data_IF_492507422709
#
_entry.id   IF_492507422709
#
_cell.length_a   1.000
_cell.length_b   1.000
_cell.length_c   1.000
_cell.angle_alpha   90.00
_cell.angle_beta   90.00
_cell.angle_gamma   90.00
#
_symmetry.space_group_name_H-M   'P 1'
#
loop_
_entity.id
_entity.type
_entity.pdbx_description
1 polymer ?
#
# COMPACT_ATOMS: atom_id res chain seq x y z
N UNK A 1 -10.11 -18.54 -0.95
CA UNK A 1 -8.33 -18.99 -1.15
C UNK A 1 -8.10 -17.49 -2.03
N UNK A 2 -6.98 -17.03 -0.79
CA UNK A 2 -6.04 -16.02 -1.95
C UNK A 2 -4.89 -16.91 -2.23
N UNK A 3 -4.72 -16.78 -3.61
CA UNK A 3 -4.15 -17.14 -4.63
C UNK A 3 -2.65 -16.64 -5.53
N UNK A 4 -3.05 -15.01 -4.57
CA UNK A 4 -2.03 -13.92 -4.65
C UNK A 4 -1.29 -14.11 -3.57
N UNK A 5 0.06 -13.52 -3.88
CA UNK A 5 1.26 -13.34 -2.66
C UNK A 5 1.11 -12.14 -2.35
N UNK A 6 0.29 -12.15 -1.24
CA UNK A 6 0.18 -10.12 -0.61
C UNK A 6 1.49 -10.15 -0.12
N UNK A 7 2.01 -8.87 -0.50
CA UNK A 7 3.18 -7.74 -0.48
C UNK A 7 3.25 -7.76 1.22
N UNK A 8 3.99 -8.40 2.11
CA UNK A 8 4.48 -8.44 3.31
C UNK A 8 4.46 -6.77 4.20
N UNK A 9 5.02 -6.06 3.30
CA UNK A 9 5.06 -4.51 3.54
C UNK A 9 4.04 -4.25 3.92
N UNK A 10 3.10 -4.31 2.81
CA UNK A 10 1.62 -3.83 3.04
C UNK A 10 0.47 -4.21 4.23
N UNK A 11 1.12 -5.45 4.68
CA UNK A 11 0.06 -6.40 5.56
C UNK A 11 1.21 -5.36 7.10
N UNK A 12 2.44 -5.39 7.11
CA UNK A 12 3.22 -4.63 8.14
C UNK A 12 2.58 -3.00 8.28
N UNK A 13 2.09 -2.25 7.33
CA UNK A 13 1.58 -1.33 7.30
C UNK A 13 0.27 -1.13 7.77
N UNK A 14 -0.15 -2.35 7.18
CA UNK A 14 -2.22 -1.88 7.70
C UNK A 14 -1.75 -2.65 9.64
N UNK A 15 -0.82 -3.31 9.26
CA UNK A 15 -1.07 -3.37 11.17
C UNK A 15 -0.30 -2.66 12.29
N UNK A 16 0.79 -1.56 11.94
CA UNK A 16 1.02 -0.63 12.14
C UNK A 16 0.06 0.42 12.05
N UNK A 17 -0.73 0.56 11.43
CA UNK A 17 -2.27 1.57 11.33
C UNK A 17 -2.83 1.29 11.74
N UNK A 18 -2.91 0.12 12.48
CA UNK A 18 -4.44 -0.26 13.40
C UNK A 18 -3.74 -0.76 14.61
N UNK A 19 -3.10 -0.53 14.89
CA UNK A 19 -2.07 -0.59 16.41
C UNK A 19 -2.16 -2.23 16.95
N UNK A 20 -1.82 -3.34 15.37
CA UNK A 20 -1.75 -4.67 16.11
C UNK A 20 -3.26 -5.09 16.34
N UNK A 21 -4.38 -4.54 16.21
CA UNK A 21 -5.64 -5.34 15.95
C UNK A 21 -6.16 -5.98 14.72
N UNK A 22 -5.61 -7.36 15.04
CA UNK A 22 -5.32 -8.01 13.83
C UNK A 22 -7.09 -8.32 12.84
N UNK A 23 -8.03 -8.58 13.72
CA UNK A 23 -9.50 -8.45 13.03
C UNK A 23 -9.51 -7.37 12.40
N UNK A 24 -9.19 -5.95 12.76
CA UNK A 24 -9.26 -5.00 11.96
C UNK A 24 -8.75 -4.99 10.57
N UNK A 25 -7.06 -5.67 11.02
CA UNK A 25 -6.36 -5.53 9.65
C UNK A 25 -7.01 -6.55 8.43
N UNK A 26 -7.30 -7.70 8.68
CA UNK A 26 -8.05 -8.66 8.09
C UNK A 26 -9.18 -7.80 7.40
N UNK A 27 -10.04 -6.88 7.99
CA UNK A 27 -11.13 -6.47 7.33
C UNK A 27 -10.83 -5.64 6.52
N UNK A 28 -9.59 -4.55 6.94
CA UNK A 28 -9.18 -3.54 6.29
C UNK A 28 -8.45 -4.18 5.09
N UNK A 29 -7.47 -5.32 4.76
CA UNK A 29 -7.02 -5.58 3.75
C UNK A 29 -7.68 -6.67 2.83
N UNK A 30 -9.12 -7.14 3.72
CA UNK A 30 -10.00 -7.43 3.07
C UNK A 30 -11.01 -6.04 2.11
N UNK A 31 -10.94 -4.82 1.98
CA UNK A 31 -11.88 -3.57 1.32
C UNK A 31 -11.02 -3.44 0.80
N UNK A 32 -9.57 -3.36 0.61
CA UNK A 32 -8.16 -2.95 -0.03
C UNK A 32 -8.13 -3.61 -1.16
N UNK A 33 -8.10 -5.16 -0.86
CA UNK A 33 -8.71 -5.88 -2.25
C UNK A 33 -9.66 -6.11 -3.32
N UNK A 34 -10.65 -6.23 -2.53
CA UNK A 34 -11.79 -5.58 -3.04
C UNK A 34 -11.66 -4.57 -3.90
N UNK A 35 -11.07 -3.09 -3.66
CA UNK A 35 -11.10 -2.16 -4.45
C UNK A 35 -10.28 -1.86 -5.19
N UNK A 36 -8.72 -3.17 -4.72
CA UNK A 36 -8.11 -2.76 -5.99
C UNK A 36 -8.48 -3.83 -7.30
N UNK A 37 -9.59 -4.84 -7.35
CA UNK A 37 -9.75 -5.39 -8.41
C UNK A 37 -10.50 -4.55 -9.08
N UNK A 38 -11.14 -3.37 -8.85
CA UNK A 38 -11.95 -2.32 -10.13
C UNK A 38 -10.64 -1.47 -10.94
N UNK A 39 -11.20 -1.86 -12.41
CA UNK A 39 -10.00 -1.88 -13.21
C UNK A 39 -10.03 0.06 -13.01
N UNK A 40 -10.62 1.04 -12.92
CA UNK A 40 -10.90 2.38 -12.57
C UNK A 40 -9.61 2.43 -11.63
N UNK A 41 -9.60 1.93 -10.36
CA UNK A 41 -8.40 2.43 -9.64
C UNK A 41 -6.86 2.10 -9.72
N UNK A 42 -6.92 0.59 -10.78
CA UNK A 42 -5.56 0.25 -11.47
C UNK A 42 -5.49 1.56 -12.69
N UNK A 43 -6.30 1.81 -13.34
CA UNK A 43 -6.11 3.12 -14.18
C UNK A 43 -5.84 4.28 -13.73
N UNK A 44 -6.34 4.49 -12.35
CA UNK A 44 -5.76 5.19 -11.65
C UNK A 44 -4.16 5.44 -11.25
N UNK A 45 -4.07 4.26 -10.74
CA UNK A 45 -2.64 4.04 -10.28
C UNK A 45 -1.75 4.58 -11.53
N UNK A 46 -2.45 3.87 -12.73
CA UNK A 46 -1.39 4.07 -13.78
C UNK A 46 -0.66 5.37 -14.43
N UNK A 47 -1.86 6.22 -14.06
CA UNK A 47 -1.34 7.50 -14.47
C UNK A 47 -0.79 8.07 -13.68
N UNK A 48 -0.89 7.87 -12.51
CA UNK A 48 0.45 8.74 -11.14
C UNK A 48 1.56 8.15 -11.16
N UNK A 49 1.56 6.48 -11.79
CA UNK A 49 2.91 5.83 -11.56
C UNK A 49 4.20 6.15 -11.82
N UNK A 50 4.34 7.50 -13.02
CA UNK A 50 5.42 8.07 -12.88
C UNK A 50 6.13 8.95 -11.96
N UNK A 51 5.29 9.68 -11.34
CA UNK A 51 5.50 10.29 -10.13
C UNK A 51 5.87 9.48 -8.99
N UNK A 52 5.34 8.40 -8.51
CA UNK A 52 5.19 7.69 -7.58
C UNK A 52 6.98 6.95 -7.69
N UNK A 53 7.33 6.55 -9.08
CA UNK A 53 8.84 6.20 -9.54
C UNK A 53 10.16 7.29 -9.21
N UNK A 54 9.52 8.32 -9.82
CA UNK A 54 10.23 10.03 -9.55
C UNK A 54 10.52 10.20 -7.66
N UNK A 55 9.67 9.47 -7.11
CA UNK A 55 9.84 9.65 -5.79
C UNK A 55 10.46 8.74 -5.37
N UNK A 56 11.07 7.99 -6.32
CA UNK A 56 11.73 6.35 -5.39
C UNK A 56 10.60 5.02 -5.39
N UNK A 57 9.33 5.68 -5.03
CA UNK A 57 8.60 4.71 -4.37
C UNK A 57 8.19 3.33 -5.32
N UNK A 58 9.18 2.44 -5.37
CA UNK A 58 9.30 1.40 -6.13
C UNK A 58 8.10 0.18 -5.53
N UNK A 59 7.57 0.41 -4.44
CA UNK A 59 6.55 -1.00 -4.38
C UNK A 59 5.10 -0.91 -4.46
N UNK A 60 4.76 -1.37 -5.39
CA UNK A 60 3.53 -0.91 -6.39
C UNK A 60 2.27 -1.09 -5.37
N UNK A 61 2.53 -1.94 -4.36
CA UNK A 61 1.00 -2.18 -3.53
C UNK A 61 0.74 -1.14 -2.60
N UNK A 62 2.33 -0.77 -2.04
CA UNK A 62 2.15 0.59 -0.86
C UNK A 62 1.94 1.71 -1.95
N UNK A 63 1.92 1.71 -2.91
CA UNK A 63 1.47 3.12 -4.18
C UNK A 63 -0.31 2.56 -3.92
N UNK A 64 -0.62 1.90 -4.43
CA UNK A 64 -2.06 1.30 -4.31
C UNK A 64 -2.70 1.77 -3.02
N UNK A 65 -2.22 1.18 -2.27
CA UNK A 65 -2.36 1.35 -1.16
C UNK A 65 -2.69 2.61 -0.48
N UNK A 66 -1.63 3.62 -0.80
CA UNK A 66 -1.32 4.98 -0.41
C UNK A 66 -2.66 5.88 -0.76
N UNK A 67 -3.18 5.96 -2.16
CA UNK A 67 -3.98 5.93 -3.04
C UNK A 67 -5.40 6.04 -2.83
N UNK A 68 -5.98 4.45 -2.40
CA UNK A 68 -6.97 4.33 -1.30
C UNK A 68 -7.12 4.59 -0.20
N UNK A 69 -6.18 4.96 0.85
CA UNK A 69 -6.38 5.93 1.74
C UNK A 69 -6.53 7.18 1.74
N UNK A 70 -5.89 8.10 0.83
CA UNK A 70 -6.46 9.32 0.20
C UNK A 70 -7.51 9.10 -0.13
N UNK A 71 -8.12 8.14 -1.14
CA UNK A 71 -9.64 7.84 -1.15
C UNK A 71 -10.57 8.15 -0.49
N UNK A 72 -9.85 7.32 0.84
CA UNK A 72 -11.08 7.08 1.94
C UNK A 72 -10.92 8.10 2.98
N UNK A 73 -9.96 9.08 2.47
CA UNK A 73 -9.37 10.33 3.72
C UNK A 73 -9.30 10.17 4.76
N UNK A 74 -8.35 8.61 4.95
CA UNK A 74 -7.89 7.87 6.75
C UNK A 74 -6.49 8.90 6.70
N UNK A 75 -5.80 9.27 5.41
CA UNK A 75 -4.51 9.99 5.77
C UNK A 75 -5.11 11.79 5.18
N UNK A 76 -3.70 12.64 6.00
CA UNK A 76 -4.33 13.86 5.22
C UNK A 76 -3.50 14.37 4.44
N UNK A 77 -2.30 13.47 4.12
CA UNK A 77 -1.22 13.56 2.96
C UNK A 77 -1.71 13.39 1.56
N UNK A 78 -1.35 13.71 0.42
CA UNK A 78 -1.51 12.93 -0.95
C UNK A 78 -0.94 11.77 -0.97
N UNK A 79 -1.67 11.09 -1.67
CA UNK A 79 -1.21 9.31 -1.64
C UNK A 79 0.95 9.21 -1.75
N UNK A 80 1.12 10.24 -2.83
CA UNK A 80 2.39 10.13 -3.07
C UNK A 80 3.37 11.04 -2.27
N UNK A 81 2.89 11.76 -1.40
CA UNK A 81 3.56 12.03 -0.22
C UNK A 81 3.63 11.21 0.70
N UNK A 82 2.55 10.19 1.29
CA UNK A 82 2.71 9.40 2.09
C UNK A 82 3.54 7.68 1.46
N UNK A 83 3.49 7.59 0.43
CA UNK A 83 4.47 6.39 0.12
C UNK A 83 6.04 6.66 -0.04
N UNK A 84 6.39 8.07 -0.12
CA UNK A 84 7.71 8.62 -0.30
C UNK A 84 8.08 8.86 1.49
N UNK A 85 6.73 9.44 1.81
CA UNK A 85 7.28 9.39 3.65
C UNK A 85 6.92 7.42 4.31
N UNK A 86 6.73 6.74 3.77
CA UNK A 86 6.49 5.28 4.64
C UNK A 86 7.89 4.60 3.56
N UNK A 87 8.44 4.89 2.38
CA UNK A 87 9.67 4.74 1.73
C UNK A 87 10.68 5.09 2.27
N UNK A 88 10.72 6.29 3.17
CA UNK A 88 11.62 7.18 3.79
C UNK A 88 11.92 6.28 4.91
N UNK A 89 11.03 6.37 6.26
CA UNK A 89 10.65 5.98 7.49
C UNK A 89 11.21 4.59 7.37
N UNK A 90 10.30 3.67 6.74
CA UNK A 90 10.51 2.38 6.80
C UNK A 90 11.30 1.41 6.37
N UNK A 91 12.22 1.96 5.50
CA UNK A 91 13.31 1.53 5.04
C UNK A 91 13.14 0.04 4.46
N UNK A 92 12.40 -0.66 3.95
CA UNK A 92 11.61 -1.75 3.49
C UNK A 92 12.07 -2.78 4.51
N UNK A 93 11.11 -3.20 5.53
CA UNK A 93 11.94 -4.52 5.98
C UNK A 93 12.00 -6.20 5.19
N UNK A 94 11.56 -6.01 4.34
CA UNK A 94 11.37 -6.84 3.24
C UNK A 94 11.71 -6.82 1.85
N UNK A 95 13.13 -6.57 1.64
CA UNK A 95 13.74 -6.49 0.07
C UNK A 95 13.83 -7.70 -0.52
N UNK A 96 14.19 -8.16 -1.64
CA UNK A 96 14.53 -9.37 -2.34
C UNK A 96 15.51 -10.53 -1.77
N UNK A 97 16.73 -9.28 -1.29
CA UNK A 97 17.44 -10.21 -0.07
C UNK A 97 17.14 -10.75 1.55
N UNK A 98 15.96 -10.37 1.57
CA UNK A 98 14.96 -11.48 2.63
C UNK A 98 14.36 -12.52 2.27
N UNK A 99 14.07 -12.69 1.13
CA UNK A 99 13.83 -13.69 0.43
C UNK A 99 14.67 -15.03 0.60
N UNK A 100 14.52 -15.65 1.65
CA UNK A 100 15.46 -16.92 1.79
C UNK A 100 15.04 -17.91 0.91
#
# INVERSE_FOLDING_TARGET
MWNHSIDFNLICTILQSIKEETNQAIKYLSIFETWKLQSNNIKKYEKNKKEFIERRCCNHDINLFSIFLEEKKVIRYTAIEFAAAYTVNDSMPFVEKDKR
#
